data_IF_923475375176
#
_entry.id   IF_923475375176
#
_cell.length_a   1.000
_cell.length_b   1.000
_cell.length_c   1.000
_cell.angle_alpha   90.00
_cell.angle_beta   90.00
_cell.angle_gamma   90.00
#
_symmetry.space_group_name_H-M   'P 1'
#
loop_
_entity.id
_entity.type
_entity.pdbx_description
1 polymer ?
#
# COMPACT_ATOMS: atom_id res chain seq x y z
N UNK A 1 1.17 -30.68 -18.79
CA UNK A 1 -0.02 -31.77 -18.45
C UNK A 1 0.06 -32.00 -16.33
N UNK A 2 1.90 -32.80 -16.50
CA UNK A 2 2.13 -32.60 -14.99
C UNK A 2 2.08 -31.33 -13.85
N UNK A 3 2.80 -30.06 -14.58
CA UNK A 3 3.04 -28.65 -13.93
C UNK A 3 1.39 -28.29 -14.09
N UNK A 4 0.05 -28.04 -15.25
CA UNK A 4 -0.83 -27.66 -14.95
C UNK A 4 -1.60 -28.52 -13.62
N UNK A 5 -1.40 -29.98 -13.34
CA UNK A 5 -1.88 -30.88 -12.36
C UNK A 5 -1.61 -29.98 -10.71
N UNK A 6 -0.12 -29.78 -10.81
CA UNK A 6 0.80 -29.07 -9.82
C UNK A 6 -0.61 -27.68 -9.35
N UNK A 7 -0.34 -27.32 -10.53
CA UNK A 7 -1.07 -25.26 -10.46
C UNK A 7 -2.74 -25.83 -9.70
N UNK A 8 -3.17 -26.66 -10.23
CA UNK A 8 -5.04 -27.06 -9.80
C UNK A 8 -4.84 -27.45 -8.28
N UNK A 9 -4.03 -28.10 -8.33
CA UNK A 9 -3.60 -28.66 -6.55
C UNK A 9 -3.35 -27.51 -5.97
N UNK A 10 -2.22 -26.63 -5.81
CA UNK A 10 -1.97 -25.49 -5.29
C UNK A 10 -2.90 -24.58 -5.06
N UNK A 11 -3.69 -24.30 -6.51
CA UNK A 11 -4.79 -23.22 -6.56
C UNK A 11 -5.98 -23.79 -5.47
N UNK A 12 -6.28 -25.10 -5.50
CA UNK A 12 -7.72 -25.33 -4.78
C UNK A 12 -7.17 -25.58 -3.07
N UNK A 13 -5.45 -25.71 -2.60
CA UNK A 13 -5.04 -25.01 -1.68
C UNK A 13 -4.94 -23.92 -0.69
N UNK A 14 -4.73 -23.06 -1.44
CA UNK A 14 -5.02 -21.47 -1.69
C UNK A 14 -6.61 -21.25 -1.16
N UNK A 15 -7.19 -21.81 -2.40
CA UNK A 15 -8.93 -20.96 -1.54
C UNK A 15 -9.09 -22.47 -0.46
N UNK A 16 -8.69 -23.07 -0.52
CA UNK A 16 -8.84 -23.77 0.89
C UNK A 16 -9.07 -23.00 2.14
N UNK A 17 -6.92 -22.68 1.95
CA UNK A 17 -6.66 -21.82 3.16
C UNK A 17 -7.92 -20.50 3.28
N UNK A 18 -7.70 -19.91 2.06
CA UNK A 18 -8.29 -18.75 2.27
C UNK A 18 -9.67 -18.53 3.23
N UNK A 19 -10.56 -19.73 2.32
CA UNK A 19 -11.99 -20.11 3.10
C UNK A 19 -11.78 -20.43 4.51
N UNK A 20 -10.87 -20.95 4.98
CA UNK A 20 -10.49 -21.27 6.31
C UNK A 20 -10.37 -19.97 7.16
N UNK A 21 -9.34 -19.16 7.05
CA UNK A 21 -8.96 -18.17 7.36
C UNK A 21 -9.85 -17.21 7.29
N UNK A 22 -11.26 -16.79 6.72
CA UNK A 22 -12.49 -16.47 6.42
C UNK A 22 -12.97 -16.76 7.65
N UNK A 23 -13.56 -17.78 8.08
CA UNK A 23 -13.98 -18.42 9.48
C UNK A 23 -13.31 -18.04 10.63
N UNK A 24 -11.63 -18.12 10.34
CA UNK A 24 -11.25 -17.78 11.82
C UNK A 24 -11.73 -16.77 12.56
N UNK A 25 -11.79 -16.78 13.89
CA UNK A 25 -12.50 -15.70 14.74
C UNK A 25 -11.36 -14.29 14.90
N UNK A 26 -9.97 -14.77 15.00
CA UNK A 26 -8.79 -13.77 14.92
C UNK A 26 -7.76 -14.10 14.04
N UNK A 27 -7.80 -14.03 13.27
CA UNK A 27 -7.13 -14.26 11.55
C UNK A 27 -5.41 -13.68 11.65
N UNK A 28 -4.62 -14.26 11.69
CA UNK A 28 -3.41 -14.01 12.21
C UNK A 28 -2.24 -13.36 10.83
N UNK A 29 -2.26 -12.08 10.69
CA UNK A 29 -1.53 -11.15 10.21
C UNK A 29 -0.64 -11.93 9.13
N UNK A 30 0.54 -12.51 10.15
CA UNK A 30 1.55 -13.25 8.93
C UNK A 30 0.85 -14.40 8.16
N UNK A 31 -0.26 -15.28 8.74
CA UNK A 31 -0.61 -16.13 7.59
C UNK A 31 -1.22 -15.92 6.58
N UNK A 32 -1.88 -14.42 6.70
CA UNK A 32 -2.66 -13.56 5.86
C UNK A 32 -1.38 -13.34 4.83
N UNK A 33 -0.26 -12.88 5.17
CA UNK A 33 0.83 -12.29 4.29
C UNK A 33 1.67 -13.37 3.38
N UNK A 34 1.27 -14.67 3.97
CA UNK A 34 2.44 -15.64 3.48
C UNK A 34 0.87 -16.04 2.30
N UNK A 35 -0.48 -16.00 2.54
CA UNK A 35 -0.89 -16.75 1.58
C UNK A 35 -1.63 -15.72 0.51
N UNK A 36 -1.33 -14.43 0.70
CA UNK A 36 -1.14 -13.27 -0.68
C UNK A 36 0.16 -13.52 -1.48
N UNK A 37 1.15 -13.68 -0.71
CA UNK A 37 2.43 -14.04 -1.87
C UNK A 37 2.33 -15.30 -2.13
N UNK A 38 1.81 -16.25 -1.68
CA UNK A 38 1.19 -17.77 -2.30
C UNK A 38 0.68 -17.31 -3.60
N UNK A 39 -0.74 -16.72 -3.60
CA UNK A 39 -1.40 -16.31 -4.66
C UNK A 39 -0.80 -15.51 -5.28
N UNK A 40 0.04 -14.62 -5.06
CA UNK A 40 0.77 -13.40 -6.09
C UNK A 40 1.54 -14.44 -6.85
N UNK A 41 2.30 -15.09 -6.51
CA UNK A 41 3.25 -16.06 -7.22
C UNK A 41 2.66 -17.38 -8.44
N UNK A 42 1.61 -17.73 -8.43
CA UNK A 42 0.54 -18.55 -8.64
C UNK A 42 0.00 -17.99 -9.89
N UNK A 43 -0.34 -16.56 -9.24
CA UNK A 43 -1.03 -15.98 -10.45
C UNK A 43 -0.69 -15.22 -11.00
N UNK A 44 0.96 -14.82 -11.41
CA UNK A 44 1.82 -14.68 -12.13
C UNK A 44 2.00 -15.51 -13.62
N UNK A 45 1.96 -17.15 -13.47
CA UNK A 45 2.01 -18.06 -14.56
C UNK A 45 0.81 -18.64 -14.44
N UNK A 46 -0.13 -18.33 -13.48
CA UNK A 46 -1.78 -19.23 -13.64
C UNK A 46 -2.65 -18.56 -13.72
N UNK A 47 -3.38 -18.44 -15.34
CA UNK A 47 -4.36 -17.98 -15.12
C UNK A 47 -5.69 -17.78 -14.53
N UNK A 48 -5.74 -19.40 -14.18
CA UNK A 48 -7.08 -19.78 -12.97
C UNK A 48 -7.14 -19.47 -11.80
N UNK A 49 -5.99 -18.94 -11.32
CA UNK A 49 -5.99 -18.18 -9.93
C UNK A 49 -6.01 -16.72 -10.03
N UNK A 50 -5.45 -15.90 -10.86
CA UNK A 50 -5.90 -14.70 -11.27
C UNK A 50 -7.62 -14.48 -11.48
N UNK A 51 -8.45 -15.55 -11.86
CA UNK A 51 -9.73 -14.87 -11.75
C UNK A 51 -10.14 -15.95 -10.34
N UNK A 52 -9.70 -16.67 -9.99
CA UNK A 52 -10.01 -17.21 -8.51
C UNK A 52 -10.11 -15.36 -7.59
N UNK A 53 -8.69 -14.67 -8.18
CA UNK A 53 -8.13 -13.49 -6.95
C UNK A 53 -9.14 -12.96 -7.38
N UNK A 54 -9.73 -12.59 -8.83
CA UNK A 54 -10.68 -11.76 -8.97
C UNK A 54 -12.49 -12.32 -8.49
N UNK A 55 -12.80 -13.66 -8.23
CA UNK A 55 -13.98 -13.81 -7.64
C UNK A 55 -13.74 -13.75 -6.47
N UNK A 56 -12.77 -13.98 -5.68
CA UNK A 56 -12.52 -13.38 -4.04
C UNK A 56 -12.59 -12.02 -3.76
N UNK A 57 -11.73 -11.00 -4.89
CA UNK A 57 -11.90 -9.51 -4.74
C UNK A 57 -13.56 -9.39 -4.97
N UNK A 58 -13.98 -9.70 -6.03
CA UNK A 58 -15.75 -9.25 -5.90
C UNK A 58 -16.77 -9.97 -5.10
N UNK A 59 -16.07 -10.86 -4.25
CA UNK A 59 -17.53 -11.27 -2.82
C UNK A 59 -16.94 -9.95 -1.80
N UNK A 60 -15.77 -10.01 -1.60
CA UNK A 60 -15.28 -9.65 -0.38
C UNK A 60 -15.50 -7.81 -0.94
N UNK A 61 -15.64 -6.94 -1.80
CA UNK A 61 -16.31 -6.00 -2.12
C UNK A 61 -17.90 -5.98 -1.74
N UNK A 62 -18.68 -6.59 -2.33
CA UNK A 62 -19.62 -6.97 -1.58
C UNK A 62 -19.82 -7.04 -0.35
N UNK A 63 -19.88 -7.80 0.01
CA UNK A 63 -20.05 -8.06 1.95
C UNK A 63 -19.58 -6.67 2.37
N UNK A 64 -18.41 -6.03 2.18
CA UNK A 64 -17.90 -4.47 2.72
C UNK A 64 -19.13 -3.74 2.20
N UNK A 65 -19.36 -3.65 1.02
CA UNK A 65 -20.51 -2.79 0.81
C UNK A 65 -22.06 -3.46 1.46
N UNK A 66 -22.37 -4.48 2.01
CA UNK A 66 -23.32 -4.86 2.76
C UNK A 66 -23.17 -4.46 4.11
N UNK A 67 -22.37 -3.84 5.07
CA UNK A 67 -21.56 -3.43 6.28
C UNK A 67 -20.82 -4.13 6.91
N UNK A 68 -20.28 -5.64 6.11
CA UNK A 68 -19.62 -6.78 6.80
C UNK A 68 -17.99 -6.33 6.33
N UNK A 69 -17.63 -5.43 7.19
CA UNK A 69 -16.39 -4.44 7.11
C UNK A 69 -14.97 -5.44 7.16
N UNK A 70 -14.83 -6.11 8.26
CA UNK A 70 -13.90 -6.76 8.84
C UNK A 70 -13.87 -8.04 8.28
N UNK A 71 -12.94 -8.76 8.16
CA UNK A 71 -12.27 -10.55 7.80
C UNK A 71 -12.09 -11.01 9.72
N UNK A 72 -13.00 -12.02 9.58
CA UNK A 72 -13.17 -12.75 10.45
C UNK A 72 -13.91 -12.78 11.19
N UNK A 73 -14.49 -14.35 12.23
CA UNK A 73 -15.93 -14.25 12.85
C UNK A 73 -15.96 -13.53 14.14
N UNK A 74 -14.90 -13.04 14.67
CA UNK A 74 -14.63 -11.99 16.10
C UNK A 74 -15.42 -10.84 16.31
N UNK A 75 -16.25 -10.77 17.71
CA UNK A 75 -16.72 -9.37 18.02
C UNK A 75 -15.27 -8.58 18.02
N UNK A 76 -14.17 -8.94 18.45
CA UNK A 76 -13.28 -7.83 18.06
C UNK A 76 -13.51 -6.66 18.62
N UNK A 77 -12.83 -6.43 19.74
CA UNK A 77 -12.28 -5.24 20.42
C UNK A 77 -11.08 -4.72 19.68
N UNK A 78 -10.93 -3.31 19.27
CA UNK A 78 -9.91 -2.81 18.80
C UNK A 78 -8.62 -2.78 20.07
N UNK A 79 -8.11 -4.19 20.58
CA UNK A 79 -6.75 -3.81 21.02
C UNK A 79 -5.76 -3.18 19.84
N UNK A 80 -4.47 -3.12 20.22
CA UNK A 80 -3.44 -2.43 19.73
C UNK A 80 -2.83 -2.27 18.20
N UNK A 81 -3.63 -3.27 17.40
CA UNK A 81 -3.54 -3.40 15.84
C UNK A 81 -5.31 -3.29 15.50
N UNK A 82 -4.50 -2.46 14.65
CA UNK A 82 -6.34 -2.28 13.41
C UNK A 82 -6.89 -3.86 13.03
N UNK A 83 -7.91 -4.40 13.41
CA UNK A 83 -8.62 -5.40 12.46
C UNK A 83 -8.08 -5.64 10.72
N UNK A 84 -7.71 -6.68 10.71
CA UNK A 84 -7.79 -7.06 9.16
C UNK A 84 -8.83 -6.60 8.28
N UNK A 85 -9.23 -5.27 7.20
CA UNK A 85 -10.71 -4.71 6.91
C UNK A 85 -10.59 -5.75 5.08
N UNK A 86 -12.02 -5.83 4.68
CA UNK A 86 -12.23 -6.42 3.11
C UNK A 86 -11.93 -5.71 2.33
N UNK A 87 -11.75 -4.31 2.82
CA UNK A 87 -11.08 -3.13 2.02
C UNK A 87 -9.66 -3.01 0.92
N UNK A 88 -9.19 -3.64 2.83
CA UNK A 88 -7.86 -3.62 2.65
C UNK A 88 -6.80 -5.22 1.69
N UNK A 89 -7.63 -5.91 1.60
CA UNK A 89 -7.89 -7.28 1.10
C UNK A 89 -7.98 -6.85 -0.37
N UNK A 90 -9.24 -6.01 -0.77
CA UNK A 90 -9.62 -6.08 -1.88
C UNK A 90 -8.66 -5.22 -2.66
N UNK A 91 -7.91 -3.89 -1.85
CA UNK A 91 -6.92 -3.15 -2.63
C UNK A 91 -5.53 -3.71 -2.80
N UNK A 92 -5.19 -5.10 -1.28
CA UNK A 92 -4.40 -5.87 -2.34
C UNK A 92 -4.01 -6.60 -3.52
N UNK A 93 -5.76 -7.33 -3.44
CA UNK A 93 -5.56 -7.96 -4.72
C UNK A 93 -5.80 -7.12 -6.03
N UNK A 94 -6.17 -6.33 -5.67
CA UNK A 94 -6.21 -5.22 -7.11
C UNK A 94 -4.61 -5.21 -7.39
N UNK A 95 -3.71 -4.81 -6.44
CA UNK A 95 -2.74 -4.71 -6.66
C UNK A 95 -1.58 -6.47 -7.36
N UNK A 96 -2.20 -7.15 -7.33
CA UNK A 96 -1.81 -8.37 -7.53
C UNK A 96 -2.35 -8.78 -8.59
N UNK A 97 -3.61 -8.44 -9.66
CA UNK A 97 -4.33 -8.15 -10.22
C UNK A 97 -3.24 -7.43 -11.47
N UNK A 98 -3.10 -5.87 -10.93
CA UNK A 98 -2.16 -5.29 -11.36
C UNK A 98 -3.04 -4.14 -11.76
N UNK A 99 -4.72 -4.44 -11.66
CA UNK A 99 -5.96 -3.48 -11.57
C UNK A 99 -6.69 -2.70 -10.57
N UNK A 100 -6.09 -1.14 -10.72
CA UNK A 100 -6.57 -0.68 -9.05
C UNK A 100 -7.75 0.21 -9.88
N UNK A 101 -8.44 0.13 -10.75
CA UNK A 101 -9.98 0.69 -10.79
C UNK A 101 -10.91 0.31 -10.24
N UNK A 102 -10.91 -0.94 -9.53
CA UNK A 102 -12.09 -1.37 -8.53
C UNK A 102 -11.58 -1.05 -7.26
N UNK A 103 -10.39 -0.85 -6.89
CA UNK A 103 -10.13 -0.42 -5.46
C UNK A 103 -10.92 1.21 -5.51
N UNK A 104 -10.57 1.89 -6.98
CA UNK A 104 -11.41 3.53 -6.73
C UNK A 104 -12.90 3.12 -6.35
N UNK A 105 -13.56 2.74 -7.52
CA UNK A 105 -14.77 2.08 -7.17
C UNK A 105 -15.54 1.64 -5.93
N UNK A 106 -14.51 0.94 -5.49
CA UNK A 106 -15.26 0.09 -3.65
C UNK A 106 -15.23 1.29 -3.05
N UNK A 107 -13.97 2.22 -3.47
CA UNK A 107 -13.85 3.26 -2.01
C UNK A 107 -14.93 4.61 -2.46
N UNK A 108 -15.32 4.78 -3.27
CA UNK A 108 -16.25 5.78 -3.72
C UNK A 108 -17.64 5.62 -3.29
N UNK A 109 -17.96 4.31 -3.61
CA UNK A 109 -19.07 3.44 -2.80
C UNK A 109 -18.99 3.97 -1.48
N UNK A 110 -17.78 3.35 -0.79
CA UNK A 110 -17.49 3.48 0.68
C UNK A 110 -17.82 4.92 1.62
N UNK A 111 -17.49 5.45 0.71
CA UNK A 111 -17.48 7.34 0.79
C UNK A 111 -18.75 8.05 1.40
N UNK A 112 -19.31 7.40 -0.02
CA UNK A 112 -20.99 7.81 0.11
C UNK A 112 -21.93 7.39 1.07
N UNK A 113 -21.37 5.94 1.63
CA UNK A 113 -22.14 4.66 1.99
C UNK A 113 -21.82 4.83 3.92
N UNK A 114 -20.80 5.20 4.19
CA UNK A 114 -19.86 4.18 5.72
C UNK A 114 -18.35 5.21 5.15
N UNK A 115 -18.83 6.96 5.54
CA UNK A 115 -17.51 8.18 5.28
C UNK A 115 -16.90 7.83 6.42
N UNK A 116 -17.49 7.66 7.74
CA UNK A 116 -16.10 7.11 8.73
C UNK A 116 -15.52 5.93 8.74
N UNK A 117 -15.82 5.03 7.98
CA UNK A 117 -14.69 3.65 7.51
C UNK A 117 -14.07 4.56 6.04
N UNK A 118 -14.55 5.61 5.55
CA UNK A 118 -13.45 5.75 4.31
C UNK A 118 -12.78 6.41 4.82
N UNK A 119 -12.61 6.97 5.83
CA UNK A 119 -11.75 8.15 6.44
C UNK A 119 -10.94 7.44 7.17
N UNK A 120 -10.48 6.41 7.67
CA UNK A 120 -9.80 5.41 8.25
C UNK A 120 -9.09 5.39 7.67
N UNK A 121 -9.66 4.32 6.04
CA UNK A 121 -8.68 3.77 5.02
C UNK A 121 -8.17 4.10 4.02
N UNK A 122 -8.18 5.82 4.44
CA UNK A 122 -8.39 6.27 2.63
C UNK A 122 -6.62 6.40 1.93
N UNK A 123 -5.82 6.52 3.52
CA UNK A 123 -4.62 6.32 2.50
C UNK A 123 -4.47 4.99 1.77
N UNK A 124 -5.34 4.16 1.81
CA UNK A 124 -4.92 2.60 0.92
C UNK A 124 -5.57 3.04 -0.39
N UNK A 125 -6.61 3.66 -0.62
CA UNK A 125 -7.57 3.73 -1.88
C UNK A 125 -6.88 5.20 -2.81
N UNK A 126 -5.79 6.32 -1.81
CA UNK A 126 -5.86 7.77 -2.58
C UNK A 126 -4.88 7.00 -4.30
N UNK A 127 -4.21 6.43 -4.03
CA UNK A 127 -3.42 6.29 -5.35
C UNK A 127 -4.18 5.51 -6.23
N UNK A 128 -4.92 4.55 -6.01
CA UNK A 128 -6.18 4.27 -7.29
C UNK A 128 -7.04 5.77 -7.43
N UNK A 129 -7.36 6.37 -6.73
CA UNK A 129 -8.50 7.50 -6.77
C UNK A 129 -7.50 8.33 -7.34
N UNK A 130 -6.21 9.04 -7.50
CA UNK A 130 -5.65 9.86 -8.55
C UNK A 130 -5.49 9.59 -9.64
N UNK A 131 -4.74 8.34 -10.27
CA UNK A 131 -5.08 7.19 -11.14
C UNK A 131 -6.26 7.22 -11.73
N UNK A 132 -7.47 7.11 -11.09
CA UNK A 132 -8.91 7.54 -11.67
C UNK A 132 -8.95 9.07 -12.03
N UNK A 133 -8.02 10.07 -11.80
CA UNK A 133 -8.36 11.13 -11.93
C UNK A 133 -9.27 11.90 -11.04
N UNK A 134 -9.78 11.15 -10.22
CA UNK A 134 -11.04 12.17 -9.26
C UNK A 134 -9.87 12.41 -8.38
N UNK A 135 -9.24 14.07 -8.99
CA UNK A 135 -8.89 14.53 -7.61
C UNK A 135 -9.58 15.11 -6.42
N UNK A 136 -10.37 15.52 -6.73
CA UNK A 136 -11.62 16.02 -6.00
C UNK A 136 -11.71 15.15 -4.74
N UNK A 137 -12.39 13.76 -4.96
CA UNK A 137 -12.09 12.65 -4.42
C UNK A 137 -10.86 12.29 -3.09
N UNK A 138 -9.77 12.54 -4.29
CA UNK A 138 -8.39 12.60 -3.66
C UNK A 138 -8.07 14.12 -2.33
N UNK A 139 -8.48 15.09 -3.02
CA UNK A 139 -8.32 16.28 -2.43
C UNK A 139 -9.02 16.21 -0.78
N UNK A 140 -10.29 15.51 -0.96
CA UNK A 140 -10.85 15.76 0.10
C UNK A 140 -9.91 15.06 1.34
N UNK A 141 -9.34 13.64 1.14
CA UNK A 141 -8.87 12.40 2.05
C UNK A 141 -7.39 13.06 2.23
N UNK A 142 -6.52 13.95 1.24
CA UNK A 142 -5.63 13.89 1.53
C UNK A 142 -4.91 14.31 2.46
N UNK A 143 -4.01 13.88 3.33
CA UNK A 143 -3.18 14.88 4.75
C UNK A 143 -2.43 16.10 4.25
N UNK A 144 -1.73 16.28 5.26
CA UNK A 144 -0.90 17.68 5.24
C UNK A 144 0.50 16.45 4.86
N UNK A 145 0.86 16.83 3.49
CA UNK A 145 2.14 15.89 2.61
C UNK A 145 3.42 16.52 3.24
N UNK A 146 3.62 17.55 4.26
CA UNK A 146 4.70 17.56 4.82
C UNK A 146 4.87 17.71 6.51
N UNK A 147 3.47 16.40 7.08
CA UNK A 147 3.21 15.93 8.10
C UNK A 147 4.91 15.38 9.10
N UNK A 148 5.14 14.70 8.33
CA UNK A 148 6.63 14.07 8.53
C UNK A 148 7.57 14.58 8.48
N UNK A 149 7.34 15.61 7.85
CA UNK A 149 9.15 16.13 7.63
C UNK A 149 10.18 16.70 9.06
N UNK A 150 9.19 17.30 9.67
CA UNK A 150 10.36 17.58 11.10
C UNK A 150 10.58 16.07 11.69
N UNK A 151 9.86 15.07 11.40
CA UNK A 151 10.36 13.70 12.22
C UNK A 151 11.45 13.08 11.33
N UNK A 152 11.60 13.29 10.42
CA UNK A 152 12.63 12.96 9.19
C UNK A 152 13.60 13.59 9.24
N UNK A 153 13.90 14.55 9.90
CA UNK A 153 14.85 15.46 9.97
C UNK A 153 15.34 14.82 11.70
N UNK A 154 14.32 15.11 12.42
CA UNK A 154 14.60 14.45 13.87
C UNK A 154 15.83 13.11 13.79
N UNK A 155 15.21 12.39 13.39
CA UNK A 155 15.78 10.41 13.06
C UNK A 155 17.07 11.04 12.19
N UNK A 156 17.16 11.61 11.00
CA UNK A 156 18.26 11.36 10.37
C UNK A 156 19.61 12.39 10.87
N UNK A 157 19.11 12.92 12.21
CA UNK A 157 20.44 13.49 12.78
C UNK A 157 21.00 12.60 13.72
N UNK A 158 20.42 11.56 13.88
CA UNK A 158 20.70 10.52 15.15
C UNK A 158 20.79 9.14 14.40
N UNK A 159 20.14 8.80 13.27
CA UNK A 159 19.84 7.57 12.77
C UNK A 159 20.71 7.66 11.30
N UNK A 160 21.53 6.35 11.07
CA UNK A 160 21.88 6.51 9.70
C UNK A 160 20.87 6.18 8.49
N UNK A 161 21.18 7.14 7.61
CA UNK A 161 20.20 6.55 6.03
C UNK A 161 20.24 5.44 5.81
N UNK A 162 21.41 4.54 6.06
CA UNK A 162 21.67 3.31 5.24
C UNK A 162 21.99 2.61 6.61
N UNK A 163 21.35 2.07 7.73
CA UNK A 163 21.94 0.97 8.68
C UNK A 163 22.79 0.03 8.22
N UNK A 164 23.85 -0.69 9.29
CA UNK A 164 24.33 -2.28 8.92
C UNK A 164 22.89 -3.12 9.00
N UNK A 165 23.36 -4.37 8.30
CA UNK A 165 22.82 -5.44 8.43
C UNK A 165 22.04 -5.74 9.48
N UNK A 166 21.05 -6.31 9.36
CA UNK A 166 19.81 -6.71 10.46
C UNK A 166 19.32 -5.63 11.58
N UNK A 167 19.84 -4.30 11.01
CA UNK A 167 19.29 -2.93 11.54
C UNK A 167 17.68 -3.08 10.75
N UNK A 168 16.93 -2.05 10.95
CA UNK A 168 15.82 -1.26 9.96
C UNK A 168 16.40 -0.17 9.61
N UNK A 169 15.73 -0.56 8.10
CA UNK A 169 16.10 1.50 7.63
C UNK A 169 14.72 2.43 7.58
N UNK A 170 14.83 2.84 9.61
CA UNK A 170 14.42 4.11 9.63
C UNK A 170 13.86 5.10 9.11
N UNK A 171 14.86 5.81 8.49
CA UNK A 171 15.20 7.14 8.34
C UNK A 171 14.91 6.72 6.53
N UNK A 172 15.57 6.05 5.93
CA UNK A 172 14.61 5.51 4.66
C UNK A 172 13.22 5.45 4.24
N UNK A 173 12.76 4.45 5.43
CA UNK A 173 11.26 4.32 5.59
C UNK A 173 10.40 5.41 5.22
N UNK A 174 10.97 6.01 6.32
CA UNK A 174 10.14 7.37 7.08
C UNK A 174 10.29 8.46 5.44
N UNK A 175 11.45 8.32 4.71
CA UNK A 175 11.75 9.45 4.25
C UNK A 175 10.84 8.67 2.80
N UNK A 176 11.00 7.57 2.59
CA UNK A 176 9.83 6.99 0.87
C UNK A 176 8.14 7.04 1.71
N UNK A 177 8.05 7.13 2.59
CA UNK A 177 6.45 7.56 3.05
C UNK A 177 6.22 8.85 2.99
N UNK A 178 7.64 9.84 3.76
CA UNK A 178 7.02 11.10 3.45
C UNK A 178 7.14 11.86 1.90
N UNK A 179 8.06 11.37 0.64
CA UNK A 179 8.15 11.52 -0.78
C UNK A 179 6.60 10.67 -1.17
N UNK A 180 6.00 9.98 -0.86
CA UNK A 180 5.07 8.88 -1.56
C UNK A 180 4.04 10.31 -1.07
N UNK A 181 3.52 10.40 -0.17
CA UNK A 181 2.49 11.23 0.61
C UNK A 181 3.02 12.51 -0.57
N UNK A 182 4.16 13.66 -0.63
CA UNK A 182 4.51 14.38 -1.43
C UNK A 182 3.87 14.25 -2.82
N UNK A 183 4.52 13.61 -3.56
CA UNK A 183 4.51 12.69 -4.50
C UNK A 183 2.33 12.75 -5.28
N UNK A 184 1.67 11.77 -4.14
CA UNK A 184 0.42 11.94 -4.44
C UNK A 184 -0.63 13.47 -3.68
N UNK A 185 0.25 14.28 -3.24
CA UNK A 185 -0.04 15.79 -3.22
C UNK A 185 0.06 16.21 -4.44
N UNK A 186 1.42 16.02 -4.84
CA UNK A 186 1.43 16.83 -6.02
C UNK A 186 0.33 16.52 -7.38
N UNK A 187 0.33 15.24 -7.70
CA UNK A 187 0.06 14.84 -8.47
C UNK A 187 -1.75 14.97 -8.26
N UNK A 188 -2.38 15.76 -7.31
CA UNK A 188 -3.30 15.72 -7.00
C UNK A 188 -3.68 17.52 -7.47
N UNK A 189 -2.99 18.10 -6.85
CA UNK A 189 -2.57 19.63 -7.50
C UNK A 189 -3.10 19.59 -9.10
N UNK A 190 -1.53 18.96 -9.46
CA UNK A 190 -1.16 19.11 -11.28
C UNK A 190 -2.74 18.41 -11.80
N UNK A 191 -3.58 17.92 -11.42
CA UNK A 191 -4.80 17.28 -12.26
C UNK A 191 -5.54 18.53 -11.60
N UNK A 192 -5.70 19.00 -10.75
CA UNK A 192 -6.49 20.22 -10.69
C UNK A 192 -5.91 21.99 -11.13
N UNK A 193 -4.55 21.60 -11.96
CA UNK A 193 -4.78 22.59 -12.88
C UNK A 193 -3.80 23.51 -11.66
N UNK A 194 -3.30 23.24 -11.06
CA UNK A 194 -2.47 24.19 -10.08
C UNK A 194 -0.84 23.45 -9.90
N UNK A 195 -0.56 24.09 -11.64
CA UNK A 195 1.15 23.68 -11.38
C UNK A 195 2.22 24.25 -10.55
N UNK A 196 1.81 25.65 -10.32
CA UNK A 196 2.83 26.39 -9.23
C UNK A 196 2.73 25.91 -8.25
N UNK A 197 1.36 25.81 -7.40
CA UNK A 197 1.75 24.67 -6.44
C UNK A 197 2.05 23.80 -5.94
N UNK A 198 1.53 23.00 -6.81
CA UNK A 198 3.23 21.23 -7.10
C UNK A 198 4.22 21.57 -7.14
N UNK A 199 4.79 22.66 -7.91
CA UNK A 199 6.72 23.10 -7.88
C UNK A 199 6.70 23.87 -6.51
N UNK A 200 5.79 24.61 -5.70
CA UNK A 200 6.40 25.23 -4.78
C UNK A 200 6.15 23.85 -3.49
N UNK A 201 5.55 23.13 -3.42
CA UNK A 201 5.19 21.76 -2.42
C UNK A 201 6.29 20.85 -2.77
N UNK A 202 7.06 20.68 -4.00
CA UNK A 202 8.47 19.92 -4.12
C UNK A 202 9.71 20.78 -3.06
N UNK A 203 9.34 21.92 -3.84
CA UNK A 203 10.79 22.94 -2.96
C UNK A 203 10.05 23.15 -1.43
N UNK A 204 9.32 22.81 -1.16
CA UNK A 204 9.32 23.28 0.97
C UNK A 204 9.46 21.53 0.80
N UNK A 205 9.55 20.53 0.21
CA UNK A 205 10.05 19.51 0.86
C UNK A 205 11.35 19.22 0.93
N UNK A 206 12.21 19.85 -0.55
CA UNK A 206 13.99 19.11 -0.73
C UNK A 206 14.38 20.62 0.42
N UNK A 207 14.10 21.80 0.36
CA UNK A 207 14.49 23.24 0.93
C UNK A 207 14.30 22.77 2.61
N UNK A 208 13.46 22.03 2.85
CA UNK A 208 13.14 21.58 4.52
C UNK A 208 13.62 20.44 4.80
N UNK A 209 14.07 19.37 4.47
CA UNK A 209 14.97 18.59 4.39
C UNK A 209 16.62 18.87 5.12
N UNK A 210 16.88 18.46 5.51
CA UNK A 210 18.18 18.88 6.27
C UNK A 210 19.74 19.07 6.38
N UNK A 211 19.47 17.38 6.28
CA UNK A 211 20.57 16.40 5.81
C UNK A 211 20.70 16.61 4.51
N UNK A 212 21.87 16.94 3.99
CA UNK A 212 22.14 16.72 2.14
C UNK A 212 22.11 15.27 1.24
N UNK A 213 22.59 14.41 1.84
CA UNK A 213 22.50 13.07 1.71
C UNK A 213 20.54 12.50 1.82
N UNK A 214 19.94 13.01 2.91
CA UNK A 214 18.32 12.57 2.62
C UNK A 214 17.52 13.64 1.38
N UNK A 215 18.20 14.79 1.85
CA UNK A 215 17.27 15.93 0.72
C UNK A 215 18.06 15.08 -0.64
N UNK A 216 18.89 14.96 -1.31
CA UNK A 216 19.65 14.12 -2.47
C UNK A 216 18.76 13.27 -2.60
N UNK A 217 18.69 12.04 -2.12
CA UNK A 217 17.78 10.84 -2.09
C UNK A 217 16.22 11.05 -2.07
N UNK A 218 15.97 11.76 -1.63
CA UNK A 218 14.24 12.08 -1.71
C UNK A 218 13.96 13.01 -3.30
N UNK A 219 14.72 13.83 -3.46
CA UNK A 219 14.73 14.23 -4.79
C UNK A 219 14.98 13.16 -6.29
N UNK A 220 15.98 12.59 -6.02
CA UNK A 220 16.23 11.08 -6.92
C UNK A 220 14.51 10.46 -6.87
N UNK A 221 14.01 10.22 -5.40
CA UNK A 221 12.92 9.39 -5.19
C UNK A 221 11.61 10.19 -6.00
N UNK A 222 11.71 11.53 -5.85
CA UNK A 222 10.69 12.24 -6.50
C UNK A 222 10.85 12.38 -8.07
N UNK A 223 11.62 12.18 -8.54
CA UNK A 223 12.08 12.41 -10.02
C UNK A 223 11.90 10.71 -10.79
N UNK A 224 12.09 9.82 -9.69
CA UNK A 224 11.82 8.23 -10.33
C UNK A 224 11.54 7.31 -9.48
N UNK A 225 10.19 7.18 -8.82
CA UNK A 225 9.76 6.35 -8.05
C UNK A 225 10.22 5.00 -7.76
N UNK A 226 11.01 4.42 -6.11
CA UNK A 226 10.92 3.44 -6.41
C UNK A 226 12.90 2.78 -6.05
N UNK A 227 13.31 4.55 -6.03
CA UNK A 227 14.54 4.77 -6.04
C UNK A 227 15.44 3.93 -4.57
N UNK A 228 14.50 4.80 -3.53
CA UNK A 228 14.94 4.36 -2.12
C UNK A 228 15.35 2.79 -2.23
N UNK A 229 13.77 1.92 -2.59
CA UNK A 229 13.93 0.84 -2.49
C UNK A 229 14.95 -0.28 -2.90
N UNK A 230 15.22 0.69 -4.26
CA UNK A 230 16.56 0.17 -5.18
C UNK A 230 17.98 0.10 -4.51
N UNK A 231 18.19 1.22 -4.18
CA UNK A 231 19.59 1.63 -3.44
C UNK A 231 19.69 0.84 -2.12
N UNK A 232 18.10 0.81 -1.23
CA UNK A 232 18.21 -0.71 -0.10
C UNK A 232 18.76 -1.90 -1.10
N UNK A 233 18.01 -2.48 -1.71
CA UNK A 233 18.12 -3.63 -2.04
C UNK A 233 19.76 -3.99 -2.55
N UNK A 234 20.10 -2.62 -3.23
CA UNK A 234 21.47 -2.97 -3.54
C UNK A 234 22.29 -2.89 -2.70
N UNK A 235 22.54 -2.14 -1.31
CA UNK A 235 23.44 -2.01 -0.33
C UNK A 235 23.77 -3.20 0.61
N UNK A 236 22.15 -4.03 0.45
CA UNK A 236 22.23 -5.65 1.23
C UNK A 236 22.62 -6.18 0.34
N UNK A 237 22.61 -6.35 -0.87
CA UNK A 237 23.26 -7.29 -1.88
C UNK A 237 24.48 -7.20 -1.33
N UNK A 238 25.13 -6.17 -1.48
CA UNK A 238 26.64 -5.82 -1.57
C UNK A 238 27.28 -5.93 -0.78
N UNK A 239 26.62 -5.58 0.41
CA UNK A 239 26.91 -6.36 2.05
C UNK A 239 26.99 -7.57 2.60
N UNK A 240 26.59 -8.50 1.73
CA UNK A 240 26.08 -10.06 1.64
C UNK A 240 27.21 -10.51 0.69
N UNK A 241 27.34 -9.77 -0.39
CA UNK A 241 28.93 -10.33 -1.31
C UNK A 241 30.31 -9.58 -0.79
N UNK A 242 30.66 -9.30 0.42
CA UNK A 242 31.56 -8.69 1.17
C UNK A 242 31.78 -9.29 2.76
#
# INVERSE_FOLDING_TARGET
MREQKRFDEALALLEHLFAEFERESEPSRSRHFILMVEFQALAEDYAPARRSLSAIRAEQAARALAGDLYRGAGDGKEDSFPRLTRFSLVVEIDRILGDTRPTYELFARLDAAQPAFARRYAGLALPAVVEAGDFNLADRYRRDPLAMLGEVNRNARSMPLFPPSGQAPRVAAELMNLTRDVQLAMAVLRGQGKQAEAVDLRRALLDGLEAAEVRALAERELDASGTINRELVERSMARETS
#
